data_IF_006747779296
#
_entry.id   IF_006747779296
#
_cell.length_a   1.000
_cell.length_b   1.000
_cell.length_c   1.000
_cell.angle_alpha   90.00
_cell.angle_beta   90.00
_cell.angle_gamma   90.00
#
_symmetry.space_group_name_H-M   'P 1'
#
loop_
_entity.id
_entity.type
_entity.pdbx_description
1 polymer ?
#
# COMPACT_ATOMS: atom_id res chain seq x y z
N UNK A 1 17.75 -11.15 -14.01
CA UNK A 1 19.08 -11.89 -14.44
C UNK A 1 20.02 -10.58 -14.37
N UNK A 2 21.35 -11.07 -14.47
CA UNK A 2 22.46 -10.01 -14.84
C UNK A 2 23.26 -10.61 -15.67
N UNK A 3 23.95 -9.51 -16.38
CA UNK A 3 25.66 -9.56 -16.81
C UNK A 3 26.50 -8.73 -16.13
N UNK A 4 28.02 -9.33 -16.13
CA UNK A 4 28.82 -7.98 -16.65
C UNK A 4 29.96 -8.44 -17.45
N UNK A 5 29.93 -7.43 -18.21
CA UNK A 5 30.95 -7.28 -19.11
C UNK A 5 32.41 -6.36 -18.35
N UNK A 6 33.65 -6.90 -19.16
CA UNK A 6 35.11 -6.52 -18.05
C UNK A 6 35.71 -6.29 -19.75
N UNK A 7 35.64 -5.34 -20.07
CA UNK A 7 36.60 -4.58 -21.44
C UNK A 7 38.38 -4.75 -21.04
N UNK A 8 38.51 -4.36 -19.90
CA UNK A 8 39.55 -3.93 -19.49
C UNK A 8 39.02 -4.90 -17.57
N UNK A 9 40.77 -4.59 -16.91
CA UNK A 9 41.04 -5.93 -15.49
C UNK A 9 40.22 -4.58 -14.68
N UNK A 10 40.66 -3.40 -15.25
CA UNK A 10 40.26 -1.76 -13.77
C UNK A 10 38.90 -1.64 -14.32
N UNK A 11 37.67 -2.44 -15.24
CA UNK A 11 36.63 -1.68 -15.60
C UNK A 11 35.51 -2.89 -15.46
N UNK A 12 35.13 -2.60 -14.95
CA UNK A 12 33.30 -3.39 -15.26
C UNK A 12 31.80 -2.74 -15.13
N UNK A 13 31.52 -3.02 -16.33
CA UNK A 13 29.92 -2.47 -16.87
C UNK A 13 28.94 -3.61 -16.24
N UNK A 14 28.31 -3.28 -15.29
CA UNK A 14 27.30 -4.31 -15.06
C UNK A 14 25.79 -3.87 -15.94
N UNK A 15 24.99 -4.68 -16.37
CA UNK A 15 23.43 -5.28 -16.16
C UNK A 15 22.66 -5.74 -15.89
N UNK A 16 21.36 -5.49 -15.42
CA UNK A 16 20.44 -6.32 -15.10
C UNK A 16 19.06 -6.22 -15.35
N UNK A 17 18.19 -7.29 -15.36
CA UNK A 17 16.93 -7.44 -15.56
C UNK A 17 15.93 -8.28 -14.33
N UNK A 18 15.16 -7.86 -13.70
CA UNK A 18 14.21 -8.74 -13.02
C UNK A 18 12.83 -8.48 -13.54
N UNK A 19 12.11 -9.84 -13.64
CA UNK A 19 10.83 -9.91 -13.97
C UNK A 19 10.24 -9.59 -12.97
N UNK A 20 8.55 -9.22 -12.81
CA UNK A 20 7.45 -8.79 -12.24
C UNK A 20 7.59 -10.43 -11.32
N UNK A 21 7.02 -10.01 -9.94
CA UNK A 21 5.95 -11.07 -9.23
C UNK A 21 4.77 -10.81 -9.55
N UNK A 22 4.24 -12.02 -9.75
CA UNK A 22 2.82 -11.60 -9.92
C UNK A 22 2.15 -12.55 -8.66
N UNK A 23 1.47 -11.46 -7.66
CA UNK A 23 0.33 -11.38 -6.33
C UNK A 23 -0.77 -11.78 -6.76
N UNK A 24 -1.60 -12.87 -5.69
CA UNK A 24 -2.77 -12.67 -5.75
C UNK A 24 -2.97 -12.80 -4.66
N UNK A 25 -4.19 -11.61 -4.02
CA UNK A 25 -3.93 -11.15 -2.89
C UNK A 25 -6.04 -11.37 -2.79
N UNK A 26 -6.52 -12.27 -1.65
CA UNK A 26 -7.84 -11.93 -1.20
C UNK A 26 -8.04 -11.34 0.34
N UNK A 27 -8.54 -10.00 0.35
CA UNK A 27 -9.20 -9.10 1.11
C UNK A 27 -10.26 -9.12 1.80
N UNK A 28 -10.33 -9.18 3.18
CA UNK A 28 -11.29 -9.55 3.84
C UNK A 28 -11.70 -8.12 4.50
N UNK A 29 -13.14 -8.02 4.44
CA UNK A 29 -13.56 -6.46 4.90
C UNK A 29 -14.50 -6.15 5.83
N UNK A 30 -14.89 -5.41 6.75
CA UNK A 30 -15.96 -5.33 7.33
C UNK A 30 -16.17 -3.52 7.66
N UNK A 31 -17.25 -3.09 7.03
CA UNK A 31 -17.88 -1.70 7.59
C UNK A 31 -18.81 -1.71 8.66
N UNK A 32 -18.95 -0.50 9.48
CA UNK A 32 -19.91 -0.18 10.53
C UNK A 32 -19.72 1.48 10.17
N UNK A 33 -20.99 1.70 10.61
CA UNK A 33 -20.69 3.50 10.48
C UNK A 33 -21.71 3.55 12.36
N UNK A 34 -21.24 4.41 12.79
CA UNK A 34 -21.88 5.05 14.00
C UNK A 34 -21.98 6.33 13.63
N UNK A 35 -23.40 6.53 14.56
CA UNK A 35 -23.39 8.77 14.82
C UNK A 35 -24.69 9.03 15.57
N UNK A 36 -24.74 9.88 16.23
CA UNK A 36 -25.37 10.36 16.97
C UNK A 36 -25.90 11.85 16.85
N UNK A 37 -27.31 12.10 17.15
CA UNK A 37 -27.87 13.36 16.91
C UNK A 37 -28.57 13.75 17.56
N UNK A 38 -28.97 14.90 17.67
CA UNK A 38 -29.33 15.33 18.90
C UNK A 38 -30.92 16.45 18.38
N UNK A 39 -32.29 15.94 18.39
CA UNK A 39 -32.98 17.01 17.79
C UNK A 39 -33.70 17.67 18.56
N UNK A 40 -33.52 18.85 18.57
CA UNK A 40 -34.64 19.93 19.85
C UNK A 40 -35.68 20.29 19.20
N UNK A 41 -36.80 20.58 19.81
CA UNK A 41 -38.12 20.69 19.85
C UNK A 41 -38.35 21.87 20.77
N UNK A 42 -39.38 22.95 19.89
CA UNK A 42 -39.48 23.86 21.32
C UNK A 42 -41.03 23.90 21.27
N UNK A 43 -41.62 23.47 22.40
CA UNK A 43 -43.07 23.15 23.11
C UNK A 43 -43.55 24.66 23.01
N UNK A 44 -44.97 24.70 23.01
CA UNK A 44 -45.77 25.69 23.39
C UNK A 44 -45.29 26.66 24.49
N UNK A 45 -44.75 27.78 24.69
CA UNK A 45 -44.17 28.60 25.65
C UNK A 45 -42.83 28.80 25.60
N UNK A 46 -42.11 28.22 24.43
CA UNK A 46 -40.77 28.00 24.27
C UNK A 46 -40.01 27.69 24.99
N UNK A 47 -40.33 26.40 25.67
CA UNK A 47 -39.12 25.54 26.05
C UNK A 47 -38.91 24.50 25.34
N UNK A 48 -38.02 24.29 25.04
CA UNK A 48 -36.95 23.85 24.20
C UNK A 48 -36.35 22.17 25.38
N UNK A 49 -36.61 21.33 24.53
CA UNK A 49 -36.36 19.63 24.71
C UNK A 49 -35.32 19.22 23.75
N UNK A 50 -34.52 18.48 24.33
CA UNK A 50 -33.38 17.90 23.31
C UNK A 50 -33.52 16.64 23.58
N UNK A 51 -33.59 15.56 22.43
CA UNK A 51 -33.63 14.26 22.09
C UNK A 51 -32.63 13.78 21.52
N UNK A 52 -31.80 13.13 22.07
CA UNK A 52 -30.27 12.46 21.86
C UNK A 52 -30.92 10.98 21.08
N UNK A 53 -30.22 11.27 19.80
CA UNK A 53 -30.55 9.84 18.91
C UNK A 53 -29.38 9.10 18.63
N UNK A 54 -29.14 7.93 18.60
CA UNK A 54 -27.57 7.38 18.47
C UNK A 54 -28.41 6.17 17.88
N UNK A 55 -27.39 5.71 16.44
CA UNK A 55 -27.42 4.65 15.56
C UNK A 55 -26.10 3.78 15.97
N UNK A 56 -26.14 2.96 15.49
CA UNK A 56 -24.91 2.12 14.86
C UNK A 56 -25.70 1.17 13.67
N UNK A 57 -25.13 0.78 12.79
CA UNK A 57 -25.11 -0.02 11.55
C UNK A 57 -23.97 -0.59 10.96
N UNK A 58 -24.03 -1.92 10.64
CA UNK A 58 -23.00 -2.71 9.83
C UNK A 58 -23.59 -2.65 8.49
N UNK A 59 -22.08 -2.18 7.78
CA UNK A 59 -22.72 -2.83 6.02
C UNK A 59 -22.79 -4.23 5.71
N UNK A 60 -23.80 -4.20 4.93
CA UNK A 60 -23.35 -5.97 4.79
C UNK A 60 -24.29 -6.62 5.70
N UNK A 61 -25.20 -6.23 6.71
CA UNK A 61 -25.92 -7.14 7.58
C UNK A 61 -24.39 -7.65 8.57
N UNK A 62 -23.33 -7.40 8.64
CA UNK A 62 -21.93 -7.58 9.38
C UNK A 62 -21.82 -9.36 8.95
N UNK A 63 -21.76 -9.10 7.84
CA UNK A 63 -20.78 -10.16 6.94
C UNK A 63 -19.71 -9.46 6.45
N UNK A 64 -18.49 -10.20 5.80
CA UNK A 64 -17.31 -9.85 5.90
C UNK A 64 -17.74 -9.70 4.27
N UNK A 65 -17.16 -8.77 3.76
CA UNK A 65 -16.86 -8.60 2.28
C UNK A 65 -15.82 -9.17 1.42
N UNK A 66 -15.24 -9.63 0.49
CA UNK A 66 -13.90 -10.34 0.09
C UNK A 66 -13.85 -9.60 -1.42
N UNK A 67 -12.89 -9.20 -1.18
CA UNK A 67 -11.66 -8.99 -2.77
C UNK A 67 -10.89 -9.12 -3.34
N UNK A 68 -11.06 -9.53 -4.18
CA UNK A 68 -10.11 -10.29 -5.01
C UNK A 68 -8.91 -9.14 -5.41
N UNK A 69 -8.11 -9.38 -5.58
CA UNK A 69 -6.85 -8.20 -6.14
C UNK A 69 -5.96 -9.03 -6.80
N UNK A 70 -5.17 -8.43 -8.05
CA UNK A 70 -4.34 -9.07 -9.10
C UNK A 70 -3.22 -8.33 -9.18
N UNK A 71 -2.17 -8.34 -8.52
CA UNK A 71 -1.18 -7.31 -8.68
C UNK A 71 0.22 -7.61 -9.05
N UNK A 72 0.68 -6.92 -10.17
CA UNK A 72 1.93 -7.14 -10.83
C UNK A 72 3.08 -6.31 -10.30
N UNK A 73 4.18 -6.50 -10.43
CA UNK A 73 5.07 -5.88 -9.74
C UNK A 73 5.84 -5.39 -10.87
N UNK A 74 6.44 -4.28 -11.23
CA UNK A 74 6.89 -3.74 -12.20
C UNK A 74 8.11 -4.29 -12.56
N UNK A 75 8.51 -4.31 -13.87
CA UNK A 75 9.79 -4.42 -14.61
C UNK A 75 11.19 -3.21 -13.70
N UNK A 76 11.80 -4.28 -13.40
CA UNK A 76 13.21 -3.28 -13.03
C UNK A 76 14.64 -3.62 -13.98
N UNK A 77 14.95 -2.30 -14.32
CA UNK A 77 16.32 -2.45 -14.62
C UNK A 77 17.25 -1.96 -13.89
N UNK A 78 18.34 -2.18 -14.57
CA UNK A 78 19.70 -1.76 -13.81
C UNK A 78 20.84 -1.98 -14.24
N UNK A 79 21.29 -0.72 -14.30
CA UNK A 79 23.20 -0.34 -15.20
C UNK A 79 23.66 0.50 -14.35
N UNK A 80 24.96 0.19 -14.32
CA UNK A 80 26.25 0.55 -13.17
C UNK A 80 27.38 -0.03 -14.14
N UNK A 81 28.87 1.21 -13.85
CA UNK A 81 29.82 1.01 -13.62
C UNK A 81 30.82 1.15 -12.67
N UNK A 82 32.14 -0.07 -12.32
CA UNK A 82 32.86 0.32 -11.64
C UNK A 82 33.89 0.13 -11.87
N UNK A 83 35.14 1.22 -11.39
CA UNK A 83 36.81 1.13 -11.84
C UNK A 83 37.15 0.61 -10.66
N UNK A 84 38.60 -0.12 -10.85
CA UNK A 84 39.32 -0.56 -9.66
C UNK A 84 40.84 0.23 -10.08
N UNK A 85 41.11 1.49 -8.93
CA UNK A 85 42.08 2.07 -9.28
C UNK A 85 43.31 1.36 -7.95
N UNK A 86 44.07 0.09 -8.99
CA UNK A 86 45.26 -0.77 -8.40
C UNK A 86 44.85 -1.61 -7.08
N UNK A 87 45.58 -3.00 -7.67
CA UNK A 87 45.31 -3.77 -7.07
C UNK A 87 46.05 -4.63 -5.75
N UNK A 88 46.79 -3.48 -5.25
CA UNK A 88 47.68 -3.89 -3.75
C UNK A 88 47.62 -2.65 -3.00
N UNK A 89 46.45 -2.60 -1.53
CA UNK A 89 46.05 -1.96 -0.54
C UNK A 89 47.46 -1.83 0.26
N UNK A 90 48.34 -3.39 0.10
CA UNK A 90 49.72 -3.44 1.08
C UNK A 90 50.89 -4.02 0.81
N UNK A 91 51.58 -3.58 0.84
CA UNK A 91 52.87 -4.07 0.73
C UNK A 91 54.26 -3.98 2.05
#
# INVERSE_FOLDING_TARGET
FGMIFKPINELRIGFAIHTPTWYSLTETNYGSVDGSFEAQTTGAGGSVQTHPFKFSTYTNDGYESLVDWEYRTPWKFMVGAAGVIGQKGII
#
